data_IF_413423664525
#
_entry.id   IF_413423664525
#
_cell.length_a   1.000
_cell.length_b   1.000
_cell.length_c   1.000
_cell.angle_alpha   90.00
_cell.angle_beta   90.00
_cell.angle_gamma   90.00
#
_symmetry.space_group_name_H-M   'P 1'
#
loop_
_entity.id
_entity.type
_entity.pdbx_description
1 polymer ?
#
# COMPACT_ATOMS: atom_id res chain seq x y z
N UNK A 1 -33.04 5.16 11.91
CA UNK A 1 -31.97 4.49 10.79
C UNK A 1 -32.07 5.44 10.07
N UNK A 2 -30.92 6.28 9.08
CA UNK A 2 -30.80 7.28 8.45
C UNK A 2 -30.37 6.48 7.29
N UNK A 3 -30.49 7.17 6.17
CA UNK A 3 -30.14 6.70 4.77
C UNK A 3 -28.83 7.75 4.28
N UNK A 4 -27.94 7.71 3.42
CA UNK A 4 -26.78 8.06 2.98
C UNK A 4 -26.78 7.58 1.94
N UNK A 5 -26.56 8.37 1.02
CA UNK A 5 -26.66 8.16 -1.03
C UNK A 5 -25.44 8.07 -1.26
N UNK A 6 -24.81 7.36 -1.34
CA UNK A 6 -23.27 6.95 -2.14
C UNK A 6 -23.34 6.48 -3.69
N UNK A 7 -22.33 7.30 -4.56
CA UNK A 7 -22.11 7.15 -5.85
C UNK A 7 -22.18 5.53 -6.56
N UNK A 8 -21.13 4.54 -5.59
CA UNK A 8 -21.12 3.61 -5.93
C UNK A 8 -22.26 2.64 -5.18
N UNK A 9 -22.52 2.28 -3.90
CA UNK A 9 -23.53 1.69 -3.20
C UNK A 9 -24.68 1.55 -3.34
N UNK A 10 -25.25 3.26 -3.68
CA UNK A 10 -26.35 3.62 -3.52
C UNK A 10 -26.81 4.01 -1.86
N UNK A 11 -27.72 3.14 -1.71
CA UNK A 11 -28.50 3.73 -0.45
C UNK A 11 -27.51 2.68 0.60
N UNK A 12 -26.83 3.54 1.76
CA UNK A 12 -26.18 2.81 2.82
C UNK A 12 -27.09 2.98 4.08
N UNK A 13 -27.74 1.94 4.74
CA UNK A 13 -28.44 2.26 6.17
C UNK A 13 -27.53 2.20 7.21
N UNK A 14 -27.55 3.08 7.87
CA UNK A 14 -27.03 3.40 9.64
C UNK A 14 -28.13 3.33 10.65
N UNK A 15 -27.38 2.73 11.47
CA UNK A 15 -28.14 2.85 12.62
C UNK A 15 -27.29 4.13 13.70
N UNK A 16 -28.72 4.11 15.09
CA UNK A 16 -28.27 5.77 15.52
C UNK A 16 -26.65 5.28 16.45
N UNK A 17 -26.19 4.33 16.55
CA UNK A 17 -24.61 3.91 17.31
C UNK A 17 -23.54 4.36 15.90
N UNK A 18 -23.63 4.14 14.85
CA UNK A 18 -22.82 4.33 13.85
C UNK A 18 -23.25 5.57 13.51
N UNK A 19 -24.22 6.47 13.91
CA UNK A 19 -24.31 7.92 13.08
C UNK A 19 -23.46 9.02 14.46
N UNK A 20 -23.74 8.85 15.45
CA UNK A 20 -22.77 9.19 17.07
C UNK A 20 -21.04 9.05 16.07
N UNK A 21 -20.41 8.29 15.76
CA UNK A 21 -18.99 7.68 15.38
C UNK A 21 -19.02 8.70 14.12
N UNK A 22 -20.09 8.71 13.20
CA UNK A 22 -20.21 9.45 11.59
C UNK A 22 -19.76 11.01 11.91
N UNK A 23 -20.95 11.24 13.05
CA UNK A 23 -20.65 12.60 13.41
C UNK A 23 -19.80 13.06 14.14
N UNK A 24 -18.90 12.77 14.51
CA UNK A 24 -17.51 12.81 15.52
C UNK A 24 -16.66 13.33 14.74
N UNK A 25 -16.13 14.48 15.03
CA UNK A 25 -14.97 15.23 14.66
C UNK A 25 -13.99 14.92 13.68
N UNK A 26 -13.65 13.51 14.63
CA UNK A 26 -12.29 12.42 13.98
C UNK A 26 -13.27 12.09 12.84
N UNK A 27 -13.74 11.94 12.61
CA UNK A 27 -14.94 11.16 11.43
C UNK A 27 -14.91 11.92 10.59
N UNK A 28 -15.16 13.38 10.72
CA UNK A 28 -15.77 14.47 10.08
C UNK A 28 -14.58 14.71 9.16
N UNK A 29 -13.53 14.94 10.19
CA UNK A 29 -12.36 15.43 9.26
C UNK A 29 -11.97 14.46 8.40
N UNK A 30 -12.28 13.13 7.99
CA UNK A 30 -12.03 12.55 6.56
C UNK A 30 -12.78 12.91 5.55
N UNK A 31 -13.78 13.47 5.37
CA UNK A 31 -14.09 14.55 4.35
C UNK A 31 -13.22 15.28 3.70
N UNK A 32 -12.54 15.78 4.24
CA UNK A 32 -11.75 16.76 3.47
C UNK A 32 -10.50 16.32 3.42
N UNK A 33 -10.31 14.93 3.58
CA UNK A 33 -8.46 13.97 3.28
C UNK A 33 -9.33 13.20 1.95
N UNK A 34 -8.54 13.51 0.93
CA UNK A 34 -8.63 12.72 -0.28
C UNK A 34 -8.18 11.63 -0.42
N UNK A 35 -9.28 10.31 -0.98
CA UNK A 35 -8.74 9.14 -1.12
C UNK A 35 -7.18 8.36 -1.81
N UNK A 36 -7.08 9.38 -2.99
CA UNK A 36 -5.84 9.21 -3.87
C UNK A 36 -4.76 9.99 -3.79
N UNK A 37 -4.82 11.09 -2.73
CA UNK A 37 -3.61 12.22 -2.30
C UNK A 37 -4.08 13.09 -4.09
N UNK A 38 -2.81 13.36 -4.66
CA UNK A 38 -3.05 14.13 -5.81
C UNK A 38 -3.36 13.75 -7.18
N UNK A 39 -4.31 12.56 -7.12
CA UNK A 39 -4.29 12.10 -8.42
C UNK A 39 -5.21 13.30 -9.15
N UNK A 40 -6.04 13.88 -8.60
CA UNK A 40 -6.95 14.28 -9.18
C UNK A 40 -6.35 15.73 -10.43
N UNK A 41 -4.59 15.90 -10.24
CA UNK A 41 -4.01 16.50 -11.22
C UNK A 41 -4.30 15.97 -12.42
N UNK A 42 -4.16 14.85 -12.26
CA UNK A 42 -4.24 13.82 -13.67
C UNK A 42 -5.48 13.43 -14.46
N UNK A 43 -6.79 13.03 -13.07
CA UNK A 43 -7.76 13.07 -13.18
C UNK A 43 -9.05 13.56 -12.53
N UNK A 44 -9.15 14.76 -13.15
CA UNK A 44 -9.88 15.88 -12.39
C UNK A 44 -11.02 15.46 -11.73
N UNK A 45 -11.34 14.53 -12.15
CA UNK A 45 -12.81 13.90 -11.18
C UNK A 45 -12.51 13.58 -9.92
N UNK A 46 -11.68 13.12 -9.97
CA UNK A 46 -10.40 12.17 -8.63
C UNK A 46 -10.47 13.03 -7.05
N UNK A 47 -11.86 13.45 -6.85
CA UNK A 47 -12.09 14.06 -5.80
C UNK A 47 -12.86 13.44 -4.20
N UNK A 48 -12.77 12.00 -4.53
CA UNK A 48 -13.45 11.60 -3.57
C UNK A 48 -12.79 11.34 -2.04
N UNK A 49 -13.14 11.50 -1.44
CA UNK A 49 -12.56 11.00 -0.15
C UNK A 49 -12.85 10.34 0.71
N UNK A 50 -11.98 10.02 1.96
CA UNK A 50 -11.69 8.86 3.11
C UNK A 50 -12.88 8.67 3.53
N UNK A 51 -13.64 9.99 3.49
CA UNK A 51 -15.18 9.74 4.50
C UNK A 51 -16.09 8.55 3.75
N UNK A 52 -16.44 8.70 2.52
CA UNK A 52 -17.24 8.04 1.57
C UNK A 52 -16.62 6.50 1.14
N UNK A 53 -15.42 6.33 1.10
CA UNK A 53 -14.15 5.05 0.61
C UNK A 53 -14.90 4.57 2.51
N UNK A 54 -14.93 5.25 3.89
CA UNK A 54 -15.32 4.25 4.96
C UNK A 54 -16.78 3.99 5.25
N UNK A 55 -17.58 4.42 4.30
CA UNK A 55 -18.73 4.24 4.15
C UNK A 55 -19.14 3.33 3.48
N UNK A 56 -18.22 3.10 2.11
CA UNK A 56 -18.51 1.55 1.20
C UNK A 56 -17.79 0.35 1.53
N UNK A 57 -16.53 0.47 2.58
CA UNK A 57 -15.99 -0.54 2.95
C UNK A 57 -16.91 -1.08 3.81
N UNK A 58 -18.01 -0.18 4.86
CA UNK A 58 -18.84 -0.70 5.96
C UNK A 58 -19.74 -1.50 5.70
N UNK A 59 -20.29 -0.82 4.03
CA UNK A 59 -21.38 -1.75 3.42
C UNK A 59 -20.81 -3.08 3.12
N UNK A 60 -19.84 -2.52 2.24
CA UNK A 60 -19.28 -4.13 1.35
C UNK A 60 -19.02 -5.26 2.94
N UNK A 61 -18.27 -4.71 4.14
CA UNK A 61 -17.64 -5.32 4.82
C UNK A 61 -19.39 -6.09 5.76
N UNK A 62 -19.97 -5.08 5.77
CA UNK A 62 -21.65 -5.96 6.45
C UNK A 62 -21.68 -6.81 5.58
N UNK A 63 -21.73 -7.03 3.93
CA UNK A 63 -22.68 -8.29 3.47
C UNK A 63 -21.67 -9.10 3.10
N UNK A 64 -20.78 -9.03 3.41
CA UNK A 64 -19.51 -10.17 3.85
C UNK A 64 -19.96 -10.84 5.08
N UNK A 65 -20.15 -9.78 6.19
CA UNK A 65 -19.96 -10.83 7.45
C UNK A 65 -21.18 -11.61 7.80
N UNK A 66 -22.75 -10.51 7.00
CA UNK A 66 -24.01 -11.39 6.94
C UNK A 66 -23.72 -12.70 5.98
N UNK A 67 -22.91 -12.79 4.99
CA UNK A 67 -22.56 -13.78 4.41
C UNK A 67 -22.37 -15.24 5.00
N UNK A 68 -21.13 -14.67 5.92
CA UNK A 68 -20.88 -15.71 6.43
C UNK A 68 -20.91 -16.18 8.59
N UNK A 69 -21.96 -15.33 8.73
CA UNK A 69 -22.24 -15.50 9.56
C UNK A 69 -21.23 -14.84 10.85
N UNK A 70 -20.59 -13.63 10.44
CA UNK A 70 -19.76 -13.06 11.23
C UNK A 70 -20.32 -12.26 12.48
N UNK A 71 -19.30 -11.58 13.48
CA UNK A 71 -20.09 -9.94 14.34
C UNK A 71 -20.28 -9.16 13.19
N UNK A 72 -21.78 -8.97 12.58
CA UNK A 72 -22.16 -7.77 11.63
C UNK A 72 -22.12 -6.63 12.43
N UNK A 73 -21.77 -6.28 13.52
CA UNK A 73 -21.79 -4.91 14.41
C UNK A 73 -20.51 -4.67 14.80
N UNK A 74 -19.82 -5.89 15.09
CA UNK A 74 -18.39 -5.50 15.17
C UNK A 74 -17.79 -5.14 13.92
N UNK A 75 -17.99 -6.00 12.82
CA UNK A 75 -17.38 -5.63 11.23
C UNK A 75 -17.52 -4.26 10.52
N UNK A 76 -18.94 -4.09 10.87
CA UNK A 76 -19.74 -2.28 10.75
C UNK A 76 -18.27 -1.48 11.24
N UNK A 77 -18.70 -0.99 12.78
CA UNK A 77 -17.91 0.18 13.33
C UNK A 77 -16.65 -0.05 13.04
N UNK A 78 -15.87 -1.06 13.07
CA UNK A 78 -14.65 -1.54 12.31
C UNK A 78 -14.07 -1.00 11.39
N UNK A 79 -14.98 -0.92 10.38
CA UNK A 79 -14.71 -0.81 9.11
C UNK A 79 -14.92 0.38 8.47
N UNK A 80 -15.67 1.16 9.44
CA UNK A 80 -15.89 2.47 9.66
C UNK A 80 -14.77 3.12 9.97
N UNK A 81 -14.01 3.14 11.21
CA UNK A 81 -12.73 2.97 11.56
C UNK A 81 -11.69 2.94 11.21
N UNK A 82 -11.57 1.91 10.13
CA UNK A 82 -10.26 1.49 9.85
C UNK A 82 -8.99 2.42 9.39
N UNK A 83 -9.49 3.46 8.53
CA UNK A 83 -8.76 4.45 7.76
C UNK A 83 -9.11 6.12 8.84
N UNK A 84 -9.12 6.12 10.02
CA UNK A 84 -9.52 7.28 10.72
C UNK A 84 -8.27 7.74 11.20
N UNK A 85 -7.31 7.26 11.05
CA UNK A 85 -5.76 7.54 11.09
C UNK A 85 -5.07 7.92 9.76
N UNK A 86 -5.75 8.25 8.85
CA UNK A 86 -5.35 8.72 8.06
C UNK A 86 -4.81 10.27 7.72
N UNK A 87 -3.51 10.43 7.58
CA UNK A 87 -2.93 11.98 7.30
C UNK A 87 -3.58 12.76 5.80
N UNK A 88 -3.03 13.87 5.87
CA UNK A 88 -3.53 15.02 4.68
C UNK A 88 -3.15 14.11 3.54
N UNK A 89 -3.23 13.92 2.52
CA UNK A 89 -3.48 13.38 1.06
C UNK A 89 -2.97 11.71 1.23
N UNK A 90 -3.34 11.29 2.42
CA UNK A 90 -3.44 9.87 2.64
C UNK A 90 -2.52 9.17 2.15
N UNK A 91 -1.94 7.53 1.39
CA UNK A 91 -0.97 7.31 1.93
C UNK A 91 0.25 7.92 1.37
N UNK A 92 0.23 9.63 0.77
CA UNK A 92 1.17 9.96 0.23
C UNK A 92 1.75 10.38 1.51
N UNK A 93 1.06 10.69 2.25
CA UNK A 93 1.78 11.28 3.83
C UNK A 93 2.15 10.39 4.75
N UNK A 94 2.39 9.30 4.47
CA UNK A 94 2.68 8.21 5.27
C UNK A 94 4.33 8.14 5.06
N UNK A 95 5.00 8.96 5.58
CA UNK A 95 6.33 9.63 5.62
C UNK A 95 7.28 10.17 6.50
N UNK A 96 8.11 9.87 7.03
CA UNK A 96 9.02 10.22 8.20
C UNK A 96 8.76 8.71 9.86
N UNK A 97 8.03 8.11 8.98
CA UNK A 97 7.69 6.79 9.85
C UNK A 97 6.05 6.86 10.45
N UNK A 98 5.13 7.83 9.99
CA UNK A 98 4.32 7.73 9.99
C UNK A 98 3.12 6.56 9.56
N UNK A 99 1.90 6.35 10.23
CA UNK A 99 1.53 4.99 10.25
C UNK A 99 -0.08 5.41 10.50
N UNK A 100 -0.67 5.47 9.49
CA UNK A 100 -2.49 5.74 9.44
C UNK A 100 -2.76 4.85 10.60
N UNK A 101 -2.41 3.20 10.22
CA UNK A 101 -3.03 2.32 11.49
C UNK A 101 -2.71 2.57 13.02
N UNK A 102 -1.34 3.36 13.08
CA UNK A 102 -0.94 3.78 14.44
C UNK A 102 -1.81 4.52 15.03
N UNK A 103 -1.97 5.56 14.13
CA UNK A 103 -2.52 7.19 14.79
C UNK A 103 -4.10 6.70 14.39
N UNK A 104 -4.50 5.94 13.86
CA UNK A 104 -6.28 5.46 14.41
C UNK A 104 -6.09 4.83 15.13
N UNK A 105 -5.19 3.66 15.59
CA UNK A 105 -5.63 2.94 16.75
C UNK A 105 -5.44 3.96 17.80
N UNK A 106 -4.84 5.18 18.04
CA UNK A 106 -4.92 6.22 18.89
C UNK A 106 -5.87 6.92 19.35
N UNK A 107 -6.16 7.49 18.18
CA UNK A 107 -7.79 8.01 18.15
C UNK A 107 -8.47 7.31 18.48
N UNK A 108 -8.91 6.08 18.14
CA UNK A 108 -10.34 5.33 18.38
C UNK A 108 -9.88 4.96 19.92
N UNK A 109 -8.76 5.03 20.81
CA UNK A 109 -8.71 4.61 22.55
C UNK A 109 -9.11 6.18 22.76
N UNK A 110 -9.60 7.44 22.65
CA UNK A 110 -9.68 8.47 22.79
C UNK A 110 -10.89 9.01 22.20
N UNK A 111 -11.67 8.42 21.37
CA UNK A 111 -13.06 8.54 20.74
C UNK A 111 -13.76 8.44 22.05
N UNK A 112 -14.80 9.15 21.77
CA UNK A 112 -16.49 8.49 22.45
C UNK A 112 -17.47 7.45 21.78
N UNK A 113 -16.79 6.44 21.95
CA UNK A 113 -17.21 4.88 21.69
C UNK A 113 -18.00 4.06 22.64
N UNK A 114 -18.67 4.68 23.33
CA UNK A 114 -19.70 3.96 24.72
C UNK A 114 -20.24 2.84 24.70
N UNK A 115 -20.92 2.79 23.23
CA UNK A 115 -21.65 1.73 22.77
C UNK A 115 -21.13 0.41 22.17
N UNK A 116 -19.53 0.67 22.04
CA UNK A 116 -18.53 -0.55 21.35
C UNK A 116 -17.41 -0.74 22.37
N UNK A 117 -16.81 -1.75 22.19
CA UNK A 117 -16.18 -2.18 22.81
C UNK A 117 -14.25 -1.58 21.93
N UNK A 118 -13.85 -0.58 22.82
CA UNK A 118 -12.72 -0.62 22.08
C UNK A 118 -11.93 -1.33 21.73
N UNK A 119 -11.26 -2.25 22.53
CA UNK A 119 -10.68 -2.97 22.70
C UNK A 119 -10.51 -4.01 22.10
N UNK A 120 -12.04 -4.54 21.13
CA UNK A 120 -12.39 -5.45 20.10
C UNK A 120 -12.28 -5.13 18.90
N UNK A 121 -12.38 -3.68 18.44
CA UNK A 121 -12.29 -2.57 17.56
C UNK A 121 -10.91 -2.53 17.26
N UNK A 122 -9.95 -2.48 17.72
CA UNK A 122 -8.77 -2.66 17.91
C UNK A 122 -8.02 -3.63 17.50
N UNK A 123 -8.58 -4.92 18.30
CA UNK A 123 -8.05 -6.12 17.67
C UNK A 123 -8.21 -6.22 16.68
N UNK A 124 -9.97 -6.22 16.01
CA UNK A 124 -10.07 -6.17 14.80
C UNK A 124 -9.43 -5.82 13.26
N UNK A 125 -9.25 -4.00 13.98
CA UNK A 125 -8.19 -3.69 13.10
C UNK A 125 -6.37 -3.88 12.91
N UNK A 126 -6.40 -5.00 14.05
CA UNK A 126 -5.01 -6.06 13.73
C UNK A 126 -4.92 -6.95 12.64
N UNK A 127 -6.59 -7.30 12.43
CA UNK A 127 -6.57 -8.81 11.64
C UNK A 127 -6.55 -9.86 12.75
N UNK A 128 -6.79 -10.16 14.05
CA UNK A 128 -6.58 -11.19 14.70
C UNK A 128 -7.65 -12.19 14.75
N UNK A 129 -9.14 -11.22 14.30
CA UNK A 129 -10.43 -12.51 14.34
C UNK A 129 -10.76 -12.36 12.39
N UNK A 130 -12.05 -13.01 12.37
CA UNK A 130 -12.46 -13.35 11.37
C UNK A 130 -13.10 -11.76 10.79
N UNK A 131 -13.64 -11.02 11.26
CA UNK A 131 -14.01 -9.57 11.18
C UNK A 131 -12.88 -8.85 10.64
N UNK A 132 -12.03 -8.61 11.54
CA UNK A 132 -10.66 -8.08 10.80
C UNK A 132 -10.04 -8.45 9.47
N UNK A 133 -10.58 -9.78 8.94
CA UNK A 133 -9.84 -9.75 7.62
C UNK A 133 -11.15 -9.97 6.58
N UNK A 134 -12.38 -9.52 6.52
CA UNK A 134 -12.88 -9.03 6.23
C UNK A 134 -13.33 -7.75 5.97
N UNK A 135 -12.57 -6.90 6.90
CA UNK A 135 -12.01 -5.81 6.40
C UNK A 135 -11.15 -5.10 5.27
N UNK A 136 -9.64 -5.87 5.91
CA UNK A 136 -8.17 -5.71 5.14
C UNK A 136 -7.72 -7.39 5.09
N UNK A 137 -7.89 -7.65 4.31
CA UNK A 137 -7.28 -9.24 3.43
C UNK A 137 -6.90 -9.49 2.06
N UNK A 138 -6.82 -10.55 1.67
CA UNK A 138 -6.51 -10.56 0.04
C UNK A 138 -7.85 -10.22 -1.04
N UNK A 139 -9.00 -10.68 -0.12
CA UNK A 139 -10.50 -10.38 -0.72
C UNK A 139 -11.22 -10.38 0.30
N UNK A 140 -11.17 -8.57 0.44
CA UNK A 140 -11.84 -7.77 1.49
C UNK A 140 -12.23 -6.39 1.45
N UNK A 141 -13.21 -5.79 1.75
CA UNK A 141 -13.82 -4.95 1.73
C UNK A 141 -13.31 -3.74 1.77
N UNK A 142 -12.37 -3.19 2.08
CA UNK A 142 -11.46 -1.94 1.63
C UNK A 142 -11.27 -2.06 0.37
N UNK A 143 -10.74 -3.00 -0.33
CA UNK A 143 -10.24 -3.02 -1.81
C UNK A 143 -11.02 -3.28 -2.57
N UNK A 144 -12.31 -3.82 -2.56
CA UNK A 144 -13.60 -3.77 -3.25
C UNK A 144 -14.31 -2.25 -3.52
N UNK A 145 -14.31 -2.06 -2.23
CA UNK A 145 -14.82 -0.44 -1.91
C UNK A 145 -13.80 0.17 -3.19
N UNK A 146 -12.63 0.49 -2.88
CA UNK A 146 -11.71 1.79 -3.15
C UNK A 146 -11.60 1.33 -4.96
N UNK A 147 -11.45 -0.17 -5.45
CA UNK A 147 -11.29 -0.40 -6.62
C UNK A 147 -12.50 -0.09 -7.04
N UNK A 148 -13.63 -0.11 -7.26
CA UNK A 148 -15.01 0.28 -7.59
C UNK A 148 -15.41 2.15 -7.46
N UNK A 149 -14.63 2.44 -6.47
CA UNK A 149 -14.78 3.96 -6.01
C UNK A 149 -14.07 4.89 -6.80
N UNK A 150 -12.79 4.34 -6.91
CA UNK A 150 -11.62 4.69 -7.52
C UNK A 150 -11.60 4.47 -9.05
N UNK A 151 -11.94 3.81 -9.74
CA UNK A 151 -12.53 3.85 -11.11
C UNK A 151 -13.59 4.54 -11.39
N UNK A 152 -14.67 4.57 -10.72
CA UNK A 152 -16.04 5.57 -11.01
C UNK A 152 -15.51 6.95 -11.04
N UNK A 153 -14.05 7.66 -9.87
CA UNK A 153 -14.19 9.14 -10.30
C UNK A 153 -12.75 9.27 -10.75
N UNK A 154 -12.12 8.03 -11.69
CA UNK A 154 -11.10 8.62 -12.61
C UNK A 154 -11.47 8.13 -13.93
N UNK A 155 -12.55 8.07 -13.76
CA UNK A 155 -13.38 7.31 -15.08
C UNK A 155 -12.75 6.42 -15.88
N UNK A 156 -12.34 5.99 -15.51
CA UNK A 156 -11.26 4.19 -15.62
C UNK A 156 -12.44 3.26 -16.05
N UNK A 157 -12.34 1.96 -16.32
CA UNK A 157 -13.29 1.21 -16.56
C UNK A 157 -12.41 0.00 -15.70
N UNK A 158 -11.02 0.22 -15.71
CA UNK A 158 -9.85 -0.51 -15.11
C UNK A 158 -10.72 -1.61 -13.47
N UNK A 159 -11.04 -0.14 -12.52
CA UNK A 159 -11.41 -0.82 -11.44
C UNK A 159 -12.73 -1.47 -11.26
N UNK A 160 -13.82 -1.81 -12.71
CA UNK A 160 -14.37 -2.73 -12.56
C UNK A 160 -14.70 -3.92 -11.89
N UNK A 161 -14.95 -3.96 -11.18
CA UNK A 161 -15.44 -5.97 -10.85
C UNK A 161 -16.63 -6.17 -10.54
N UNK A 162 -17.21 -7.87 -10.61
CA UNK A 162 -18.24 -8.24 -10.19
C UNK A 162 -18.44 -8.88 -8.89
N UNK A 163 -19.03 -7.18 -7.98
CA UNK A 163 -18.94 -7.85 -6.16
C UNK A 163 -19.93 -8.56 -6.17
N UNK A 164 -20.93 -8.67 -6.84
CA UNK A 164 -22.22 -9.45 -6.58
C UNK A 164 -21.76 -11.07 -6.62
N UNK A 165 -21.40 -11.39 -7.82
CA UNK A 165 -20.43 -12.89 -7.59
C UNK A 165 -19.42 -12.90 -6.91
N UNK A 166 -18.67 -11.90 -6.75
CA UNK A 166 -17.72 -12.35 -5.43
C UNK A 166 -18.11 -12.66 -3.81
N UNK A 167 -19.31 -11.50 -3.26
CA UNK A 167 -19.45 -11.87 -2.75
C UNK A 167 -20.51 -13.10 -2.31
N UNK A 168 -21.03 -13.60 -3.26
CA UNK A 168 -22.03 -14.99 -3.57
C UNK A 168 -21.17 -16.05 -3.21
N UNK A 169 -19.91 -15.81 -3.67
CA UNK A 169 -18.59 -16.69 -3.69
C UNK A 169 -18.00 -16.92 -2.33
N UNK A 170 -17.92 -15.82 -1.86
CA UNK A 170 -17.08 -15.99 -0.69
C UNK A 170 -18.10 -17.40 0.46
N UNK A 171 -17.11 -17.63 1.21
CA UNK A 171 -17.30 -18.86 2.76
C UNK A 171 -16.11 -19.36 3.12
N UNK A 172 -16.67 -19.45 4.51
CA UNK A 172 -15.23 -20.09 5.50
C UNK A 172 -14.87 -21.76 5.34
N UNK A 173 -13.85 -21.81 5.89
CA UNK A 173 -13.50 -23.12 6.04
C UNK A 173 -12.51 -23.25 7.19
N UNK A 174 -12.13 -24.66 8.09
CA UNK A 174 -11.33 -24.57 8.64
C UNK A 174 -10.07 -24.90 8.73
N UNK A 175 -9.25 -24.56 9.22
CA UNK A 175 -7.51 -24.93 9.12
C UNK A 175 -6.47 -24.67 10.25
N UNK A 176 -6.12 -25.84 10.50
CA UNK A 176 -5.34 -25.59 12.25
C UNK A 176 -6.19 -24.83 13.40
N UNK A 177 -7.93 -25.47 13.39
CA UNK A 177 -8.69 -25.07 14.28
C UNK A 177 -8.86 -23.66 14.52
N UNK A 178 -8.78 -22.88 13.15
CA UNK A 178 -8.97 -21.77 13.09
C UNK A 178 -9.68 -21.51 11.51
N UNK A 179 -10.93 -20.57 11.95
CA UNK A 179 -12.04 -20.28 10.90
C UNK A 179 -11.15 -19.44 9.79
N UNK A 180 -10.94 -19.30 8.77
CA UNK A 180 -10.45 -18.88 7.43
C UNK A 180 -11.15 -18.45 6.29
N UNK A 181 -10.85 -17.19 5.86
CA UNK A 181 -12.07 -16.62 4.59
C UNK A 181 -11.55 -17.83 3.50
N UNK A 182 -12.24 -18.07 2.54
CA UNK A 182 -12.18 -18.80 1.37
C UNK A 182 -13.09 -18.59 0.33
N UNK A 183 -13.09 -18.81 -0.82
CA UNK A 183 -13.71 -18.76 -2.58
C UNK A 183 -13.85 -19.73 -2.83
N UNK A 184 -15.78 -19.86 -2.74
CA UNK A 184 -15.73 -21.50 -3.77
C UNK A 184 -15.32 -21.45 -5.04
N UNK A 185 -15.19 -22.77 -5.67
CA UNK A 185 -14.59 -23.04 -7.16
C UNK A 185 -15.15 -21.93 -8.13
N UNK A 186 -16.39 -22.00 -8.00
CA UNK A 186 -17.53 -21.14 -8.48
C UNK A 186 -17.29 -19.50 -9.16
N UNK A 187 -16.61 -19.26 -8.35
CA UNK A 187 -16.47 -17.83 -7.89
C UNK A 187 -14.38 -17.10 -8.52
N UNK A 188 -13.71 -18.77 -8.73
CA UNK A 188 -12.75 -18.02 -9.43
C UNK A 188 -12.38 -16.78 -10.25
N UNK A 189 -13.08 -16.78 -11.63
CA UNK A 189 -13.51 -15.95 -12.65
C UNK A 189 -13.53 -14.13 -11.73
N UNK A 190 -14.76 -14.63 -10.65
CA UNK A 190 -14.83 -13.40 -10.12
C UNK A 190 -13.23 -12.45 -9.51
N UNK A 191 -12.45 -13.43 -9.26
CA UNK A 191 -11.48 -12.81 -8.39
C UNK A 191 -10.55 -12.86 -9.31
N UNK A 192 -9.87 -13.72 -10.15
CA UNK A 192 -9.50 -13.49 -11.35
C UNK A 192 -9.83 -11.90 -12.02
N UNK A 193 -10.77 -11.83 -11.74
CA UNK A 193 -11.19 -10.11 -12.51
C UNK A 193 -10.61 -9.40 -11.25
N UNK A 194 -11.07 -9.52 -10.25
CA UNK A 194 -10.25 -8.87 -9.19
C UNK A 194 -9.00 -8.52 -9.42
N UNK A 195 -8.17 -9.34 -9.36
CA UNK A 195 -6.82 -9.05 -9.34
C UNK A 195 -6.21 -8.63 -10.81
N UNK A 196 -6.97 -8.85 -12.04
CA UNK A 196 -6.72 -7.74 -12.93
C UNK A 196 -7.20 -6.22 -12.69
N UNK A 197 -8.69 -6.48 -12.66
CA UNK A 197 -8.56 -4.72 -11.95
C UNK A 197 -7.52 -4.31 -11.23
N UNK A 198 -7.26 -4.83 -9.71
CA UNK A 198 -5.94 -4.24 -8.84
C UNK A 198 -5.15 -4.12 -10.28
N UNK A 199 -4.18 -4.79 -10.72
CA UNK A 199 -3.72 -4.80 -11.20
C UNK A 199 -3.82 -3.34 -12.48
N UNK A 200 -4.22 -3.31 -13.41
CA UNK A 200 -5.04 -2.36 -14.26
C UNK A 200 -4.78 -0.68 -13.53
N UNK A 201 -5.61 -0.89 -12.34
CA UNK A 201 -5.15 0.01 -11.49
C UNK A 201 -4.16 0.93 -10.89
N UNK A 202 -3.28 -0.05 -10.58
CA UNK A 202 -2.07 0.07 -9.90
C UNK A 202 -0.88 0.84 -11.40
N UNK A 203 -1.31 -0.03 -12.44
CA UNK A 203 -0.62 0.47 -13.20
C UNK A 203 -1.06 2.05 -14.24
N UNK A 204 -2.25 2.07 -14.22
CA UNK A 204 -2.97 3.26 -15.07
C UNK A 204 -2.83 4.36 -13.64
N UNK A 205 -3.80 3.92 -12.83
CA UNK A 205 -4.09 5.89 -11.85
C UNK A 205 -2.68 5.60 -10.84
N UNK A 206 -2.45 4.56 -9.72
CA UNK A 206 -2.00 4.73 -8.91
C UNK A 206 -0.38 5.20 -9.23
N UNK A 207 0.15 4.26 -10.08
CA UNK A 207 1.59 4.27 -10.31
C UNK A 207 1.86 5.22 -11.69
N UNK A 208 0.69 6.36 -12.14
CA UNK A 208 1.06 6.59 -13.07
C UNK A 208 2.20 7.95 -13.14
N UNK A 209 2.86 7.95 -13.56
CA UNK A 209 4.15 9.11 -13.74
C UNK A 209 3.77 10.38 -13.02
N UNK A 210 2.58 11.18 -13.64
CA UNK A 210 2.64 12.38 -13.30
C UNK A 210 1.84 12.16 -11.90
N UNK A 211 0.69 11.77 -11.78
CA UNK A 211 0.31 11.83 -9.71
C UNK A 211 1.80 11.27 -8.96
N UNK A 212 2.84 10.52 -8.80
CA UNK A 212 4.00 10.14 -9.05
C UNK A 212 5.09 11.34 -8.33
N UNK A 213 5.52 12.21 -9.72
CA UNK A 213 5.56 13.06 -9.49
C UNK A 213 4.94 14.33 -8.53
N UNK A 214 3.72 14.91 -8.24
CA UNK A 214 2.64 15.18 -7.76
C UNK A 214 2.65 14.78 -6.45
N UNK A 215 3.27 13.61 -5.72
CA UNK A 215 3.18 12.75 -4.56
C UNK A 215 4.22 12.73 -4.18
N UNK A 216 5.52 13.06 -4.98
CA UNK A 216 6.95 13.04 -4.54
C UNK A 216 7.04 14.25 -4.25
N UNK A 217 6.23 15.31 -4.65
CA UNK A 217 6.73 16.98 -4.44
C UNK A 217 6.21 17.56 -3.23
N UNK A 218 4.76 16.80 -2.60
CA UNK A 218 4.02 16.95 -2.21
C UNK A 218 4.81 16.53 -0.33
N UNK A 219 5.42 15.27 -0.93
CA UNK A 219 6.27 14.73 -0.18
C UNK A 219 7.32 15.53 0.49
N UNK A 220 8.25 15.93 -0.43
CA UNK A 220 9.28 17.07 -0.34
C UNK A 220 8.72 18.20 0.12
N UNK A 221 7.73 18.94 0.15
CA UNK A 221 7.53 19.98 0.32
C UNK A 221 7.11 20.09 2.36
N UNK A 222 7.04 19.02 2.76
CA UNK A 222 6.17 18.53 4.02
C UNK A 222 7.18 18.27 4.64
N UNK A 223 8.29 17.03 4.45
CA UNK A 223 9.47 16.78 5.00
C UNK A 223 10.56 18.26 5.08
N UNK A 224 10.66 18.82 4.04
CA UNK A 224 11.35 20.33 3.84
C UNK A 224 10.67 21.19 5.65
N UNK A 225 9.50 21.39 6.05
CA UNK A 225 8.92 22.06 6.99
C UNK A 225 9.01 21.25 8.38
N UNK A 226 9.15 19.66 8.34
CA UNK A 226 9.28 19.44 9.21
C UNK A 226 10.88 19.45 9.59
N UNK A 227 11.63 18.70 8.88
CA UNK A 227 13.68 19.37 9.10
C UNK A 227 13.49 21.04 9.69
N UNK A 228 12.87 21.56 8.86
CA UNK A 228 12.85 23.29 9.20
C UNK A 228 12.23 23.27 11.08
N UNK A 229 11.49 21.97 11.53
CA UNK A 229 10.99 22.10 12.92
C UNK A 229 9.58 23.81 12.83
N UNK A 230 9.45 23.66 11.24
CA UNK A 230 7.58 24.66 11.14
C UNK A 230 6.64 23.05 11.56
N UNK A 231 6.58 22.00 11.32
CA UNK A 231 5.81 20.88 11.69
C UNK A 231 6.06 19.72 12.57
N UNK A 232 5.41 19.27 13.38
CA UNK A 232 5.85 18.11 14.05
C UNK A 232 5.08 16.94 13.13
N UNK A 233 5.60 15.80 12.87
CA UNK A 233 4.93 14.45 11.70
C UNK A 233 4.07 14.46 12.69
N UNK A 234 3.43 14.27 13.97
CA UNK A 234 2.43 14.25 14.95
C UNK A 234 1.13 14.82 14.56
N UNK A 235 0.94 16.52 13.97
CA UNK A 235 0.41 16.82 14.10
C UNK A 235 -0.32 16.52 12.37
N UNK A 236 0.22 16.50 11.55
CA UNK A 236 -0.53 14.94 10.50
C UNK A 236 -1.97 14.84 10.92
N UNK A 237 -1.64 14.13 11.93
CA UNK A 237 -2.69 13.04 12.52
C UNK A 237 -3.65 14.17 12.54
N UNK A 238 -3.76 15.58 13.26
CA UNK A 238 -5.06 16.24 13.35
C UNK A 238 -5.66 17.02 11.55
N UNK A 239 -4.61 17.04 11.18
CA UNK A 239 -4.92 17.69 9.64
C UNK A 239 -5.57 17.07 8.81
N UNK A 240 -6.36 17.97 8.18
CA UNK A 240 -6.77 17.51 6.64
C UNK A 240 -6.05 18.47 5.29
N UNK A 241 -6.27 17.94 4.77
CA UNK A 241 -5.99 18.79 3.37
C UNK A 241 -6.24 19.72 3.20
N UNK A 242 -7.05 20.29 3.86
CA UNK A 242 -7.18 22.07 3.86
C UNK A 242 -6.40 22.64 4.85
N UNK A 243 -6.24 22.14 6.07
CA UNK A 243 -5.57 22.96 6.57
C UNK A 243 -3.74 22.32 6.65
N UNK A 244 -3.09 21.28 5.97
CA UNK A 244 -1.85 21.53 5.45
C UNK A 244 -1.69 22.10 4.24
N UNK A 245 -2.57 22.42 3.35
CA UNK A 245 -2.32 23.10 1.96
C UNK A 245 -2.10 24.55 2.18
N UNK A 246 -3.30 24.83 3.56
CA UNK A 246 -3.18 26.07 4.17
C UNK A 246 -1.70 26.67 4.83
N UNK A 247 -1.25 25.97 5.76
CA UNK A 247 -0.12 25.97 6.53
C UNK A 247 0.82 25.88 5.33
N UNK A 248 1.00 25.19 4.30
CA UNK A 248 2.23 25.18 3.44
C UNK A 248 2.20 26.20 2.35
N UNK A 249 1.19 27.39 2.23
CA UNK A 249 0.78 28.22 1.51
C UNK A 249 1.35 29.45 2.46
N UNK A 250 1.17 29.31 3.65
CA UNK A 250 1.72 30.72 4.57
C UNK A 250 3.07 29.97 4.82
N UNK A 251 3.47 29.18 5.13
CA UNK A 251 5.09 29.17 5.09
C UNK A 251 5.65 29.24 3.38
N UNK A 252 5.00 29.81 2.66
CA UNK A 252 5.81 30.32 1.31
C UNK A 252 6.35 28.77 0.56
N UNK A 253 6.14 27.63 1.22
CA UNK A 253 6.90 27.06 0.22
C UNK A 253 6.51 26.52 -1.29
N UNK A 254 7.85 26.74 -1.46
CA UNK A 254 7.99 26.59 -3.21
C UNK A 254 7.19 25.29 -3.92
N UNK A 255 7.27 24.31 -3.26
CA UNK A 255 6.98 23.22 -3.52
C UNK A 255 5.23 22.95 -3.61
N UNK A 256 4.94 24.08 -2.95
CA UNK A 256 3.24 23.90 -2.68
C UNK A 256 2.73 24.94 -3.96
N UNK A 257 3.29 26.17 -4.02
CA UNK A 257 3.24 27.26 -5.12
C UNK A 257 3.00 26.52 -6.18
N UNK A 258 4.14 25.64 -6.81
CA UNK A 258 4.53 25.05 -7.88
C UNK A 258 3.18 24.04 -8.63
N UNK A 259 2.77 23.27 -7.13
CA UNK A 259 1.74 22.26 -7.03
C UNK A 259 0.37 22.97 -7.32
N UNK A 260 0.26 24.03 -6.88
CA UNK A 260 -0.98 24.66 -7.25
C UNK A 260 -1.06 25.33 -8.52
N UNK A 261 0.05 25.70 -9.03
CA UNK A 261 0.10 26.17 -10.77
C UNK A 261 -0.10 25.08 -11.45
N UNK A 262 0.27 23.88 -11.36
CA UNK A 262 0.03 22.55 -11.75
C UNK A 262 1.63 22.90 -12.55
N UNK A 263 2.53 23.46 -12.39
CA UNK A 263 3.94 23.46 -12.57
C UNK A 263 4.87 22.25 -12.14
N UNK A 264 3.86 20.96 -12.56
CA UNK A 264 5.00 19.58 -11.36
C UNK A 264 6.27 19.69 -12.22
N UNK A 265 7.33 19.03 -11.55
CA UNK A 265 8.53 18.83 -12.01
C UNK A 265 8.27 17.35 -13.55
N UNK A 266 9.13 17.43 -13.80
CA UNK A 266 8.98 16.00 -14.57
C UNK A 266 10.03 14.42 -14.57
N UNK A 267 10.12 13.48 -15.45
CA UNK A 267 10.75 12.61 -15.28
C UNK A 267 12.07 12.55 -16.03
N UNK A 268 13.12 12.72 -15.25
CA UNK A 268 14.39 12.91 -15.94
C UNK A 268 14.57 11.03 -16.27
N UNK A 269 14.79 10.37 -15.27
CA UNK A 269 15.35 9.12 -15.66
C UNK A 269 14.33 8.11 -15.07
N UNK A 270 14.36 6.86 -15.08
CA UNK A 270 13.72 5.35 -14.86
C UNK A 270 14.22 4.77 -14.88
N UNK A 271 14.54 4.01 -13.69
CA UNK A 271 14.99 2.36 -13.66
C UNK A 271 14.18 1.51 -13.36
N UNK A 272 13.91 0.60 -14.57
CA UNK A 272 12.71 -0.42 -13.84
C UNK A 272 13.36 -1.46 -13.34
N UNK A 273 12.65 -2.77 -12.80
CA UNK A 273 12.65 -3.84 -12.01
C UNK A 273 13.85 -4.32 -13.04
N UNK A 274 14.02 -4.40 -14.47
CA UNK A 274 14.90 -5.75 -15.46
C UNK A 274 16.04 -4.64 -16.10
N UNK A 275 16.10 -3.23 -15.48
CA UNK A 275 17.39 -2.53 -15.47
C UNK A 275 18.49 -2.37 -14.36
N UNK A 276 18.44 -2.57 -13.05
CA UNK A 276 19.06 -3.31 -12.21
C UNK A 276 19.30 -4.69 -11.77
N UNK A 277 20.53 -5.14 -11.60
CA UNK A 277 20.57 -6.13 -10.80
C UNK A 277 20.29 -7.05 -9.52
N UNK A 278 20.58 -8.04 -8.86
CA UNK A 278 19.64 -8.32 -7.64
C UNK A 278 20.23 -7.19 -6.45
N UNK A 279 21.93 -7.12 -6.29
CA UNK A 279 22.43 -6.27 -5.45
C UNK A 279 21.98 -4.84 -5.20
N UNK A 280 22.21 -4.02 -6.63
CA UNK A 280 21.04 -2.75 -7.03
C UNK A 280 19.83 -2.76 -6.51
N UNK A 281 18.73 -3.56 -6.89
CA UNK A 281 17.65 -3.83 -6.42
C UNK A 281 17.74 -3.93 -4.41
N UNK A 282 18.12 -4.29 -3.87
CA UNK A 282 18.47 -4.82 -2.59
C UNK A 282 18.94 -3.23 -2.03
N UNK A 283 19.75 -2.38 -2.61
CA UNK A 283 20.32 -1.47 -2.25
C UNK A 283 18.82 -0.26 -1.77
N UNK A 284 18.18 0.05 -3.09
CA UNK A 284 16.97 0.77 -3.38
C UNK A 284 16.04 0.36 -2.53
N UNK A 285 15.68 -1.03 -1.71
CA UNK A 285 14.73 -1.34 -1.65
C UNK A 285 14.46 -1.24 0.00
N UNK A 286 16.28 -1.05 0.64
CA UNK A 286 16.55 -1.00 1.69
C UNK A 286 16.97 0.79 2.15
N UNK A 287 16.73 2.07 1.18
CA UNK A 287 17.03 2.90 1.70
C UNK A 287 16.24 3.44 2.15
N UNK A 288 16.36 4.44 3.29
CA UNK A 288 15.13 4.89 3.93
C UNK A 288 15.55 6.39 3.69
N UNK A 289 14.64 7.29 4.50
CA UNK A 289 14.13 8.39 4.11
C UNK A 289 15.28 9.47 4.05
N UNK A 290 16.16 9.04 5.34
CA UNK A 290 17.34 10.15 5.75
C UNK A 290 18.61 9.71 4.50
N UNK A 291 18.96 8.34 3.96
CA UNK A 291 19.64 8.02 3.21
C UNK A 291 19.38 8.79 1.71
N UNK A 292 17.83 8.65 1.36
CA UNK A 292 17.46 9.17 0.12
C UNK A 292 17.78 10.81 0.11
N UNK A 293 17.01 11.81 1.14
CA UNK A 293 17.21 13.15 1.20
C UNK A 293 18.78 13.77 0.89
N UNK A 294 19.69 12.76 1.80
CA UNK A 294 21.19 12.81 1.60
C UNK A 294 21.86 12.70 -0.05
N UNK A 295 21.02 11.93 -0.47
CA UNK A 295 21.54 11.45 -2.40
C UNK A 295 20.88 12.93 -2.90
N UNK A 296 19.95 13.39 -2.46
CA UNK A 296 19.19 14.63 -3.13
C UNK A 296 20.15 16.05 -3.02
N UNK A 297 20.66 15.86 -1.72
CA UNK A 297 21.37 17.07 -1.11
C UNK A 297 22.32 16.86 -2.26
N UNK A 298 22.77 15.53 -2.57
CA UNK A 298 24.17 15.66 -3.47
C UNK A 298 23.97 16.10 -5.12
N UNK A 299 22.96 15.43 -5.13
CA UNK A 299 22.36 16.05 -6.70
C UNK A 299 21.89 17.39 -6.56
N UNK A 300 21.97 18.17 -5.47
CA UNK A 300 21.88 19.51 -5.51
C UNK A 300 22.90 20.12 -5.54
N UNK A 301 24.43 19.50 -4.78
CA UNK A 301 25.88 20.16 -5.22
C UNK A 301 26.32 20.13 -6.42
N UNK A 302 25.98 19.02 -7.12
CA UNK A 302 26.30 18.47 -8.59
C UNK A 302 25.85 18.92 -9.26
N UNK A 303 24.57 19.35 -9.52
CA UNK A 303 23.54 19.94 -10.41
C UNK A 303 22.87 21.23 -10.58
N UNK A 304 23.16 21.91 -8.99
CA UNK A 304 22.38 23.11 -8.79
C UNK A 304 21.36 23.45 -8.78
N UNK A 305 20.16 22.15 -8.83
CA UNK A 305 18.68 22.13 -8.68
C UNK A 305 18.20 21.11 -7.64
N UNK A 306 16.90 21.02 -6.98
CA UNK A 306 16.33 20.02 -6.32
C UNK A 306 16.07 18.48 -7.56
N UNK A 307 16.63 17.64 -7.31
CA UNK A 307 16.41 16.46 -8.09
C UNK A 307 16.19 15.43 -6.83
N UNK A 308 14.61 15.01 -7.21
CA UNK A 308 13.99 14.23 -6.44
C UNK A 308 14.11 12.63 -6.95
N UNK A 309 14.30 11.79 -5.59
CA UNK A 309 14.18 10.20 -6.00
C UNK A 309 12.70 9.93 -5.57
N UNK A 310 12.11 8.94 -6.30
CA UNK A 310 10.98 8.47 -5.86
C UNK A 310 10.98 7.25 -6.23
N UNK A 311 11.31 6.05 -5.16
CA UNK A 311 11.25 4.62 -5.17
C UNK A 311 9.72 4.55 -4.89
N UNK A 312 9.40 3.28 -5.93
CA UNK A 312 8.24 3.31 -5.97
C UNK A 312 7.72 2.03 -4.71
N UNK A 313 6.52 1.89 -4.31
CA UNK A 313 6.27 0.73 -3.21
C UNK A 313 6.42 -0.47 -3.57
N UNK A 314 7.27 -1.95 -2.94
CA UNK A 314 6.68 -2.76 -3.41
C UNK A 314 6.11 -3.73 -3.34
N UNK A 315 5.22 -4.04 -4.44
CA UNK A 315 3.53 -4.96 -4.91
C UNK A 315 3.48 -5.56 -3.44
N UNK A 316 2.33 -5.61 -2.94
CA UNK A 316 1.94 -6.62 -2.13
C UNK A 316 1.52 -7.89 -2.87
N UNK A 317 2.14 -8.89 -3.12
CA UNK A 317 2.19 -10.15 -3.61
C UNK A 317 1.01 -11.00 -3.15
N UNK A 318 -0.20 -10.58 -3.04
CA UNK A 318 -1.20 -10.95 -1.87
C UNK A 318 -1.83 -12.22 -2.65
N UNK A 319 -2.11 -12.57 -3.73
CA UNK A 319 -2.42 -13.75 -4.92
C UNK A 319 -2.81 -14.97 -3.58
N UNK A 320 -1.52 -14.96 -3.53
CA UNK A 320 -0.71 -16.04 -3.08
C UNK A 320 -1.81 -17.22 -1.86
N UNK A 321 -2.41 -16.12 -0.96
CA UNK A 321 -3.20 -16.18 0.26
C UNK A 321 -4.54 -16.28 0.07
N UNK A 322 -5.15 -16.01 -1.28
CA UNK A 322 -6.83 -16.53 -1.60
C UNK A 322 -6.68 -18.35 -1.72
N UNK A 323 -7.85 -18.50 -0.66
CA UNK A 323 -8.13 -19.99 -0.88
C UNK A 323 -9.55 -20.73 -1.42
N UNK A 324 -8.99 -21.25 -2.64
CA UNK A 324 -10.15 -21.95 -3.29
C UNK A 324 -10.75 -23.12 -2.66
N UNK A 325 -12.29 -23.18 -2.12
CA UNK A 325 -12.72 -24.20 -1.30
C UNK A 325 -13.74 -25.08 -3.03
N UNK A 326 -13.76 -26.40 -3.12
CA UNK A 326 -14.16 -27.20 -3.98
C UNK A 326 -14.18 -28.80 -3.55
N UNK A 327 -15.00 -29.30 -3.92
CA UNK A 327 -14.90 -30.91 -3.32
C UNK A 327 -13.80 -31.75 -3.48
N UNK A 328 -12.74 -31.41 -3.90
CA UNK A 328 -11.53 -31.72 -3.81
C UNK A 328 -10.55 -31.22 -3.10
N UNK A 329 -10.94 -30.21 -1.89
CA UNK A 329 -10.70 -30.07 -1.29
C UNK A 329 -10.34 -28.76 -1.81
N UNK A 330 -9.29 -27.84 -0.58
CA UNK A 330 -8.79 -26.49 -0.41
C UNK A 330 -7.53 -26.72 -0.98
N UNK A 331 -7.67 -25.57 -2.57
CA UNK A 331 -6.25 -25.29 -3.06
C UNK A 331 -6.10 -23.90 -3.08
N UNK A 332 -4.53 -23.30 -3.20
CA UNK A 332 -4.87 -21.61 -2.92
C UNK A 332 -4.98 -21.43 -4.94
N UNK A 333 -5.36 -19.71 -4.81
CA UNK A 333 -5.62 -19.51 -5.91
C UNK A 333 -4.95 -19.70 -7.31
N UNK A 334 -3.27 -19.57 -7.06
CA UNK A 334 -2.61 -19.26 -8.21
C UNK A 334 -1.80 -21.10 -8.45
N UNK A 335 -2.57 -21.77 -7.45
CA UNK A 335 -2.36 -23.52 -8.15
C UNK A 335 -3.61 -23.79 -9.22
N UNK A 336 -4.79 -23.11 -9.43
CA UNK A 336 -5.51 -23.07 -10.06
C UNK A 336 -5.75 -22.52 -11.15
N UNK A 337 -5.42 -21.43 -10.79
CA UNK A 337 -5.62 -19.80 -11.83
C UNK A 337 -4.00 -19.57 -12.40
N UNK A 338 -3.99 -20.03 -13.71
CA UNK A 338 -2.42 -19.76 -14.37
C UNK A 338 -2.57 -17.76 -14.51
N UNK A 339 -3.58 -17.50 -14.85
CA UNK A 339 -3.84 -15.93 -14.66
C UNK A 339 -3.30 -15.16 -13.60
N UNK A 340 -3.72 -15.76 -12.23
CA UNK A 340 -2.98 -15.47 -10.99
C UNK A 340 -1.53 -15.59 -10.57
N UNK A 341 -1.11 -16.54 -11.53
CA UNK A 341 0.19 -17.27 -11.28
C UNK A 341 0.80 -16.29 -12.64
N UNK A 342 0.85 -15.83 -13.70
CA UNK A 342 1.37 -14.65 -14.72
C UNK A 342 1.35 -13.39 -14.49
N UNK A 343 -0.18 -12.90 -12.92
CA UNK A 343 0.12 -11.56 -12.52
C UNK A 343 1.10 -11.19 -11.71
N UNK A 344 1.56 -12.15 -10.72
CA UNK A 344 3.19 -11.71 -10.49
C UNK A 344 4.33 -11.30 -10.60
N UNK A 345 4.85 -11.59 -12.18
CA UNK A 345 6.07 -11.05 -12.31
C UNK A 345 5.53 -9.94 -13.14
N UNK A 346 4.00 -9.38 -13.80
CA UNK A 346 3.81 -8.57 -14.29
C UNK A 346 3.45 -7.41 -13.15
N UNK A 347 2.84 -7.59 -11.63
CA UNK A 347 3.20 -6.50 -10.54
C UNK A 347 4.94 -6.44 -10.69
N UNK A 348 5.81 -7.08 -10.29
CA UNK A 348 7.00 -6.86 -10.14
C UNK A 348 7.84 -5.87 -11.20
N UNK A 349 7.54 -5.49 -12.29
CA UNK A 349 7.58 -4.79 -13.68
C UNK A 349 7.09 -3.36 -13.05
N UNK A 350 5.66 -3.07 -12.55
CA UNK A 350 5.49 -1.91 -11.70
C UNK A 350 6.15 -1.05 -10.81
N UNK A 351 7.08 -2.22 -10.14
CA UNK A 351 8.35 -1.47 -9.35
C UNK A 351 9.40 -0.71 -9.99
N UNK A 352 9.23 0.81 -9.77
CA UNK A 352 10.22 1.62 -10.62
C UNK A 352 11.18 2.50 -9.74
N UNK A 353 12.41 2.87 -9.94
CA UNK A 353 12.79 3.78 -9.21
C UNK A 353 12.71 5.07 -10.26
N UNK A 354 12.47 6.07 -9.20
CA UNK A 354 12.19 7.43 -10.95
C UNK A 354 12.97 8.54 -10.55
N UNK A 355 13.98 9.50 -10.83
CA UNK A 355 14.43 10.76 -11.13
C UNK A 355 13.70 11.84 -11.83
N UNK A 356 12.89 12.95 -10.67
CA UNK A 356 12.70 14.24 -11.41
C UNK A 356 13.10 15.40 -11.18
N UNK A 357 13.09 15.79 -11.90
CA UNK A 357 13.63 17.33 -11.87
C UNK A 357 12.52 18.46 -12.10
N UNK A 358 12.86 19.84 -12.08
CA UNK A 358 12.26 20.99 -12.55
C UNK A 358 12.13 21.19 -13.96
N UNK A 359 10.86 21.23 -14.06
CA UNK A 359 10.45 20.95 -16.12
C UNK A 359 11.27 21.92 -17.00
N UNK A 360 11.64 23.11 -16.42
CA UNK A 360 12.87 23.95 -16.85
C UNK A 360 13.71 23.33 -17.38
N UNK A 361 14.30 22.48 -16.52
CA UNK A 361 16.25 22.04 -16.40
C UNK A 361 16.14 20.59 -17.25
N UNK A 362 15.28 19.87 -17.81
CA UNK A 362 14.71 18.52 -18.07
C UNK A 362 15.28 18.48 -19.29
N UNK A 363 15.98 19.73 -20.42
CA UNK A 363 16.36 19.55 -21.66
C UNK A 363 18.00 19.20 -21.33
N UNK A 364 18.33 20.31 -20.57
CA UNK A 364 19.71 20.93 -20.47
C UNK A 364 19.83 19.84 -19.72
N UNK A 365 19.84 18.98 -18.38
CA UNK A 365 20.10 17.73 -17.60
C UNK A 365 20.31 16.81 -18.70
N UNK A 366 19.21 16.45 -19.77
CA UNK A 366 19.36 15.21 -20.73
C UNK A 366 20.65 15.33 -21.37
N UNK A 367 21.20 16.67 -21.97
CA UNK A 367 22.02 17.02 -22.67
C UNK A 367 23.45 16.61 -21.90
N UNK A 368 23.62 16.85 -20.76
CA UNK A 368 24.79 17.01 -19.76
C UNK A 368 25.36 15.48 -19.44
N UNK A 369 25.03 14.00 -20.10
CA UNK A 369 25.80 12.72 -19.70
C UNK A 369 24.72 12.27 -17.73
N UNK A 370 23.54 13.39 -17.86
CA UNK A 370 23.31 13.23 -16.68
C UNK A 370 22.71 11.75 -15.44
N UNK A 371 22.77 11.03 -16.57
CA UNK A 371 22.62 9.42 -16.52
C UNK A 371 23.76 8.97 -15.77
N UNK A 372 25.04 9.49 -16.08
CA UNK A 372 26.26 8.65 -15.69
C UNK A 372 27.00 9.57 -14.26
N UNK A 373 26.58 10.68 -14.25
CA UNK A 373 26.81 11.56 -13.39
C UNK A 373 26.19 10.73 -12.37
N UNK A 374 24.41 10.88 -12.53
CA UNK A 374 23.68 10.01 -11.11
C UNK A 374 24.39 9.02 -10.97
N UNK A 375 24.54 8.14 -11.96
CA UNK A 375 25.21 6.69 -11.72
C UNK A 375 25.94 6.65 -10.30
N UNK A 376 27.16 7.91 -11.04
CA UNK A 376 28.11 7.90 -10.33
C UNK A 376 27.98 7.86 -8.81
N UNK A 377 26.96 9.28 -8.56
CA UNK A 377 26.30 9.41 -6.96
C UNK A 377 25.99 8.19 -6.65
N UNK A 378 24.91 7.74 -7.60
CA UNK A 378 24.21 5.91 -6.68
C UNK A 378 25.48 5.36 -6.16
N UNK A 379 26.53 4.96 -7.14
CA UNK A 379 27.47 3.68 -6.88
C UNK A 379 27.85 4.04 -5.08
N UNK A 380 28.37 5.21 -5.30
CA UNK A 380 28.99 5.62 -4.15
C UNK A 380 28.07 5.30 -2.16
N UNK A 381 27.12 4.85 -2.83
CA UNK A 381 25.97 4.46 -1.45
C UNK A 381 27.16 2.88 -1.10
N UNK A 382 27.70 2.76 -0.25
CA UNK A 382 28.87 1.65 -0.27
C UNK A 382 27.43 1.14 0.96
N UNK A 383 26.84 0.01 0.32
CA UNK A 383 25.60 -0.66 0.68
C UNK A 383 26.23 -1.99 0.80
N UNK A 384 26.66 -2.37 1.71
CA UNK A 384 26.59 -4.17 1.48
C UNK A 384 25.57 -5.10 1.38
N UNK A 385 25.28 -6.44 1.07
CA UNK A 385 24.17 -6.64 1.11
C UNK A 385 24.16 -7.61 2.77
N UNK A 386 23.87 -6.96 3.66
CA UNK A 386 24.11 -7.20 5.27
C UNK A 386 22.87 -7.88 5.47
N UNK A 387 22.49 -9.17 4.83
CA UNK A 387 21.23 -10.25 5.89
C UNK A 387 21.31 -11.40 6.03
N UNK A 388 21.28 -11.70 7.49
CA UNK A 388 20.98 -12.98 8.29
C UNK A 388 20.34 -13.94 7.60
N UNK A 389 19.51 -13.58 6.60
CA UNK A 389 18.81 -15.12 6.00
C UNK A 389 19.66 -15.79 4.73
N UNK A 390 20.54 -14.53 4.50
CA UNK A 390 21.67 -14.86 3.17
C UNK A 390 22.75 -15.67 4.33
N UNK A 391 22.93 -15.31 5.35
CA UNK A 391 23.98 -15.93 5.63
C UNK A 391 23.39 -17.70 6.50
N UNK A 392 22.43 -17.70 6.97
CA UNK A 392 21.27 -19.14 6.67
C UNK A 392 21.69 -19.47 5.80
N UNK A 393 20.87 -18.81 4.90
CA UNK A 393 21.30 -19.42 3.50
C UNK A 393 22.73 -20.36 2.77
N UNK A 394 23.81 -19.40 3.18
CA UNK A 394 25.03 -19.84 2.58
C UNK A 394 25.33 -21.03 4.02
N UNK A 395 25.14 -21.19 4.80
CA UNK A 395 25.16 -22.35 5.99
C UNK A 395 24.98 -23.18 5.63
N UNK A 396 23.09 -23.15 5.54
CA UNK A 396 22.09 -24.71 4.74
C UNK A 396 22.78 -24.84 3.48
N UNK A 397 22.79 -24.10 2.96
CA UNK A 397 22.76 -24.18 1.34
C UNK A 397 21.33 -24.03 0.66
N UNK A 398 20.42 -25.11 1.28
CA UNK A 398 18.94 -25.14 1.11
C UNK A 398 18.24 -25.80 1.56
N UNK A 399 16.81 -24.48 2.21
CA UNK A 399 16.07 -24.53 3.61
C UNK A 399 14.34 -25.14 2.71
N UNK A 400 14.33 -26.10 3.34
CA UNK A 400 13.02 -26.62 2.31
C UNK A 400 11.85 -26.46 3.96
N UNK A 401 10.82 -25.30 3.06
CA UNK A 401 9.73 -25.26 4.03
C UNK A 401 9.57 -23.68 4.69
N UNK A 402 9.11 -23.15 4.83
CA UNK A 402 8.83 -21.57 5.01
C UNK A 402 8.98 -21.42 6.38
N UNK A 403 8.39 -22.84 7.49
CA UNK A 403 8.68 -22.74 8.59
C UNK A 403 9.89 -23.05 9.22
N UNK A 404 10.40 -24.09 9.07
CA UNK A 404 11.43 -24.33 9.00
C UNK A 404 12.62 -23.41 8.66
N UNK A 405 12.14 -22.81 7.66
CA UNK A 405 13.34 -21.19 7.76
C UNK A 405 12.90 -20.40 8.73
N UNK A 406 11.80 -19.84 9.00
CA UNK A 406 11.11 -19.23 10.28
C UNK A 406 11.77 -19.85 11.59
N UNK A 407 11.82 -21.18 12.02
CA UNK A 407 12.55 -21.87 13.23
C UNK A 407 13.90 -21.90 13.22
N UNK A 408 15.07 -21.63 12.07
CA UNK A 408 16.16 -21.19 11.81
C UNK A 408 15.96 -20.14 12.33
N UNK A 409 15.58 -19.23 11.78
CA UNK A 409 15.32 -17.44 11.43
C UNK A 409 15.53 -17.22 13.10
N UNK A 410 14.31 -17.69 14.10
CA UNK A 410 14.37 -17.65 14.97
C UNK A 410 15.24 -17.66 16.43
N UNK A 411 16.07 -19.11 16.03
CA UNK A 411 17.50 -19.46 17.04
C UNK A 411 18.52 -18.58 16.89
N UNK A 412 18.83 -17.62 15.74
CA UNK A 412 19.10 -16.43 15.17
C UNK A 412 19.16 -15.08 15.94
N UNK A 413 17.76 -15.23 16.23
CA UNK A 413 17.31 -13.93 17.30
C UNK A 413 16.81 -12.76 16.21
N UNK A 414 16.23 -13.17 15.13
CA UNK A 414 15.40 -12.79 13.86
C UNK A 414 13.44 -12.93 14.21
N UNK A 415 12.76 -11.68 14.45
CA UNK A 415 11.57 -11.65 14.66
C UNK A 415 10.90 -12.58 13.25
N UNK A 416 9.37 -13.20 13.55
CA UNK A 416 8.99 -13.42 12.67
C UNK A 416 8.46 -12.09 11.22
N UNK A 417 8.39 -10.61 11.98
CA UNK A 417 7.79 -9.90 11.55
C UNK A 417 8.67 -9.77 9.90
N UNK A 418 10.20 -9.45 11.12
CA UNK A 418 11.35 -9.07 10.70
C UNK A 418 11.76 -10.48 9.09
N UNK A 419 11.60 -11.75 9.46
CA UNK A 419 11.78 -12.77 9.09
C UNK A 419 11.09 -12.69 7.61
N UNK A 420 9.60 -12.33 7.62
CA UNK A 420 8.41 -12.36 6.48
C UNK A 420 8.52 -11.14 5.78
N UNK A 421 9.06 -10.11 6.37
CA UNK A 421 9.27 -8.52 5.49
C UNK A 421 10.38 -8.68 4.78
N UNK A 422 12.13 -9.06 5.78
CA UNK A 422 12.96 -9.65 4.97
C UNK A 422 13.30 -10.79 3.77
N UNK A 423 12.77 -11.93 4.01
CA UNK A 423 12.56 -12.84 3.11
C UNK A 423 11.48 -12.26 2.00
N UNK A 424 10.97 -11.93 1.72
CA UNK A 424 10.00 -10.97 1.16
C UNK A 424 10.57 -10.16 -0.20
N UNK A 425 11.45 -9.47 0.55
CA UNK A 425 12.54 -8.34 -0.16
C UNK A 425 13.36 -9.19 -0.61
N UNK A 426 13.99 -9.66 -0.17
CA UNK A 426 15.46 -10.97 -0.73
C UNK A 426 14.58 -11.46 -2.09
N UNK A 427 13.35 -12.12 -2.53
CA UNK A 427 12.89 -12.97 -3.17
C UNK A 427 12.82 -11.82 -4.32
N UNK A 428 12.02 -10.68 -3.85
CA UNK A 428 11.36 -9.56 -4.44
C UNK A 428 12.86 -9.01 -5.76
N UNK A 429 13.84 -8.70 -4.92
CA UNK A 429 15.15 -8.55 -5.22
C UNK A 429 16.06 -9.62 -6.52
N UNK A 430 15.43 -11.16 -6.59
CA UNK A 430 16.30 -12.06 -6.79
C UNK A 430 17.19 -12.54 -5.91
N UNK A 431 17.32 -12.24 -5.08
CA UNK A 431 18.58 -12.73 -4.04
C UNK A 431 18.57 -14.00 -3.08
N UNK A 432 17.63 -14.39 -3.25
CA UNK A 432 16.65 -15.89 -2.45
C UNK A 432 15.60 -16.49 -3.94
N UNK A 433 15.87 -17.60 -4.01
CA UNK A 433 14.90 -18.35 -4.94
C UNK A 433 14.21 -19.06 -4.13
N UNK A 434 12.34 -18.52 -4.43
CA UNK A 434 11.52 -19.12 -4.01
C UNK A 434 11.27 -20.54 -4.81
N UNK A 435 11.35 -21.76 -4.92
CA UNK A 435 10.30 -22.62 -5.88
C UNK A 435 9.31 -23.36 -5.21
N UNK A 436 8.32 -23.89 -5.14
CA UNK A 436 7.14 -24.84 -4.76
C UNK A 436 7.59 -26.03 -5.62
N UNK A 437 7.34 -27.12 -4.94
CA UNK A 437 7.61 -28.01 -5.37
C UNK A 437 6.80 -29.27 -4.98
N UNK A 438 5.20 -28.74 -5.47
CA UNK A 438 3.78 -29.64 -5.11
C UNK A 438 3.60 -29.76 -3.69
N UNK A 439 4.71 -29.71 -2.80
CA UNK A 439 4.22 -30.00 -0.85
C UNK A 439 4.91 -28.63 -0.72
N UNK A 440 5.77 -28.14 -0.71
CA UNK A 440 5.99 -27.23 0.30
C UNK A 440 7.14 -26.15 -0.83
N UNK A 441 7.48 -25.24 -0.43
CA UNK A 441 8.80 -23.81 -0.71
C UNK A 441 9.94 -24.76 -0.28
N UNK A 442 11.02 -24.17 -1.14
CA UNK A 442 12.40 -24.54 -1.18
C UNK A 442 13.04 -22.99 -1.62
N UNK A 443 13.70 -22.78 -0.49
CA UNK A 443 14.54 -21.54 -0.63
C UNK A 443 16.24 -21.68 -0.48
N UNK A 444 16.62 -21.00 -1.71
CA UNK A 444 17.99 -21.38 -1.78
C UNK A 444 18.74 -20.39 -2.47
N UNK A 445 19.69 -19.61 -2.11
CA UNK A 445 20.67 -18.52 -2.47
C UNK A 445 20.57 -18.53 -4.41
N UNK A 446 20.32 -17.16 -4.54
CA UNK A 446 20.48 -17.18 -6.13
C UNK A 446 21.87 -17.19 -6.55
N UNK A 447 22.06 -17.69 -8.04
CA UNK A 447 23.71 -17.72 -7.66
C UNK A 447 24.13 -16.45 -8.07
N UNK A 448 23.89 -15.72 -7.94
CA UNK A 448 24.33 -14.11 -8.18
C UNK A 448 25.19 -13.83 -6.22
N UNK A 449 24.28 -14.18 -5.63
CA UNK A 449 25.07 -14.12 -4.75
C UNK A 449 26.30 -14.94 -3.62
N UNK A 450 27.05 -15.92 -4.85
CA UNK A 450 28.20 -16.69 -4.57
C UNK A 450 29.04 -15.69 -4.65
N UNK A 451 29.28 -14.57 -4.79
CA UNK A 451 30.77 -13.34 -4.82
C UNK A 451 30.85 -13.51 -3.21
#
# INVERSE_FOLDING_TARGET
MKVIRDSIHKDIYLDEKELEIIDSEEFQRLRNIKQTGLTYLVYPSANHTRFEHSLGTMFIASKIAEKINADVELTRVSALLHDIGHPPFSHTLEICGYSHEVFGRKKIKHMNLDNFSKSEIIKTLNRKNLEGKIISGDVDADRMDYLLRDSYHTGTAYGMIDLPRILRSITTFESFGKVKIGILKKGIQAIESLLVARHQMYSAVYMHPTVRIADTMIKRAVIKEIQEKNLDIKDLANMDDIALVSFLRISENYLMERIDRRNLYKNLITYSYFDLNPIEKWIFVNLDEKQILSLESRFYEEFGWDIFIDIYPIPKMEEHNVYIISDEGVKRLDEVSPLAQSLKPSEMRLWNISIYAPKEKIKELRENNVKDRINKILKELDVKVESKLIDILKEYGTITGKRRFLEIAKERGISPKEFYNELHKLIFCGLIKERFNRRTYVYCLNNFVKL
#
